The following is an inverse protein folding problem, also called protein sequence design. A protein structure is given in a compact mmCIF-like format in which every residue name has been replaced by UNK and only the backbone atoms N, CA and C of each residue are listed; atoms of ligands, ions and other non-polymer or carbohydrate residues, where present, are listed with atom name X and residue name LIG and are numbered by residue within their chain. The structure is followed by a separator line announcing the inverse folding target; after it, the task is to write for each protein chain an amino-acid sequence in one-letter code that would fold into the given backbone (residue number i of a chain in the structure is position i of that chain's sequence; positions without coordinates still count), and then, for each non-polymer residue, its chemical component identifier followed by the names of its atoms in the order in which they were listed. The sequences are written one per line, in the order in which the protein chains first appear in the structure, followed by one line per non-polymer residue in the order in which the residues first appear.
data_IF_047532098601
#
_entry.id   IF_047532098601
#
_cell.length_a   1.000
_cell.length_b   1.000
_cell.length_c   1.000
_cell.angle_alpha   90.00
_cell.angle_beta   90.00
_cell.angle_gamma   90.00
#
_symmetry.space_group_name_H-M   'P 1'
#
loop_
_entity.id
_entity.type
_entity.pdbx_description
1 polymer ?
#
# COMPACT_ATOMS: atom_id res chain seq x y z
N UNK A 1 -19.57 8.97 -9.53
CA UNK A 1 -20.41 8.90 -8.05
C UNK A 1 -20.91 7.39 -7.90
N UNK A 2 -21.16 6.99 -7.37
CA UNK A 2 -21.69 5.29 -7.24
C UNK A 2 -23.00 5.51 -7.65
N UNK A 3 -24.14 4.57 -8.21
CA UNK A 3 -25.50 4.29 -8.38
C UNK A 3 -26.37 4.92 -7.56
N UNK A 4 -25.57 5.05 -6.20
CA UNK A 4 -26.63 5.28 -4.69
C UNK A 4 -26.03 6.61 -4.39
N UNK A 5 -25.53 7.42 -4.81
CA UNK A 5 -24.87 8.85 -4.44
C UNK A 5 -23.74 8.59 -3.43
N UNK A 6 -23.35 7.32 -2.54
CA UNK A 6 -22.73 7.32 -1.92
C UNK A 6 -21.50 7.71 -1.95
N UNK A 7 -20.38 8.20 -1.14
CA UNK A 7 -18.84 8.26 -1.31
C UNK A 7 -18.25 6.88 -0.44
N UNK A 8 -17.87 5.75 -1.74
CA UNK A 8 -17.38 4.45 -1.39
C UNK A 8 -16.21 4.72 -0.79
N UNK A 9 -15.85 4.52 0.58
CA UNK A 9 -13.86 4.42 1.11
C UNK A 9 -14.08 3.20 0.77
N UNK A 10 -12.60 3.05 0.84
CA UNK A 10 -11.59 1.67 0.65
C UNK A 10 -10.15 1.79 1.96
N UNK A 11 -9.76 0.63 1.68
CA UNK A 11 -8.45 0.15 2.29
C UNK A 11 -7.22 0.94 1.92
N UNK A 12 -7.29 1.35 0.98
CA UNK A 12 -6.22 2.08 -0.19
C UNK A 12 -6.35 3.46 0.28
N UNK A 13 -7.70 4.08 -0.19
CA UNK A 13 -8.41 5.21 0.31
C UNK A 13 -8.09 5.58 2.04
N UNK A 14 -8.26 5.27 2.38
CA UNK A 14 -7.69 5.63 3.89
C UNK A 14 -6.55 5.64 4.10
N UNK A 15 -5.40 4.64 3.18
CA UNK A 15 -4.36 4.75 3.58
C UNK A 15 -3.24 5.86 2.81
N UNK A 16 -4.43 6.98 2.24
CA UNK A 16 -4.11 7.96 1.61
C UNK A 16 -4.24 8.80 2.26
N UNK A 17 -5.15 8.75 3.26
CA UNK A 17 -5.51 9.67 4.60
C UNK A 17 -4.11 9.98 5.35
N UNK A 18 -3.65 8.62 5.67
CA UNK A 18 -2.37 8.42 6.45
C UNK A 18 -1.02 9.24 5.90
N UNK A 19 -1.51 9.25 5.03
CA UNK A 19 -0.46 10.15 3.73
C UNK A 19 -0.84 11.44 4.09
N UNK A 20 -1.50 11.62 3.85
CA UNK A 20 -1.96 13.22 3.41
C UNK A 20 -3.33 13.33 3.53
N UNK A 21 -3.88 14.30 4.62
CA UNK A 21 -5.31 14.83 4.97
C UNK A 21 -5.88 15.65 3.74
N UNK A 22 -5.32 16.76 3.61
CA UNK A 22 -5.14 17.74 1.99
C UNK A 22 -5.20 16.57 0.79
N UNK A 23 -4.94 16.04 0.36
CA UNK A 23 -4.77 14.59 -0.28
C UNK A 23 -6.04 13.86 -0.92
N UNK A 24 -5.97 13.43 0.62
CA UNK A 24 -7.23 12.46 0.78
C UNK A 24 -8.43 13.16 0.65
N UNK A 25 -8.88 14.64 1.00
CA UNK A 25 -9.87 15.49 0.62
C UNK A 25 -9.85 15.85 -0.78
N UNK A 26 -8.97 16.18 -1.38
CA UNK A 26 -8.99 16.40 -2.92
C UNK A 26 -9.41 14.76 -3.51
N UNK A 27 -8.99 13.90 -3.36
CA UNK A 27 -9.24 12.91 -4.07
C UNK A 27 -10.85 12.32 -4.11
N UNK A 28 -11.32 12.33 -3.27
CA UNK A 28 -12.60 12.46 -2.21
C UNK A 28 -13.52 13.39 -2.82
N UNK A 29 -13.43 14.60 -2.61
CA UNK A 29 -14.43 15.99 -2.50
C UNK A 29 -14.49 16.44 -3.90
N UNK A 30 -13.12 16.42 -4.57
CA UNK A 30 -13.09 17.38 -5.84
C UNK A 30 -12.15 16.15 -7.19
N UNK A 31 -12.43 15.44 -6.51
CA UNK A 31 -12.04 13.99 -8.13
C UNK A 31 -10.41 14.68 -8.38
N UNK A 32 -9.39 15.25 -7.46
CA UNK A 32 -8.30 15.41 -7.84
C UNK A 32 -7.13 14.59 -7.20
N UNK A 33 -6.49 13.70 -8.04
CA UNK A 33 -5.70 12.55 -7.97
C UNK A 33 -4.28 13.27 -7.55
N UNK A 34 -3.62 11.98 -7.28
CA UNK A 34 -1.74 12.78 -7.43
C UNK A 34 -1.96 11.93 -8.68
N UNK A 35 -0.86 12.68 -9.51
CA UNK A 35 -0.24 12.37 -11.31
C UNK A 35 0.32 10.96 -11.09
N UNK A 36 -0.07 10.37 -12.02
CA UNK A 36 -0.07 8.82 -11.54
C UNK A 36 1.49 8.76 -11.92
N UNK A 37 1.66 7.59 -11.48
CA UNK A 37 2.87 7.21 -11.07
C UNK A 37 3.43 5.79 -11.67
N UNK A 38 4.75 5.40 -12.01
CA UNK A 38 4.89 3.65 -12.39
C UNK A 38 4.77 3.06 -11.78
N UNK A 39 3.54 1.95 -11.99
CA UNK A 39 3.30 0.53 -11.12
C UNK A 39 3.78 -0.35 -11.98
N UNK A 40 4.50 -1.28 -10.70
CA UNK A 40 4.96 -2.69 -11.57
C UNK A 40 4.16 -3.31 -12.01
N UNK A 41 3.90 -3.54 -13.12
CA UNK A 41 2.99 -4.70 -14.46
C UNK A 41 3.20 -5.74 -13.46
N UNK A 42 4.43 -6.66 -12.87
CA UNK A 42 4.68 -7.55 -12.69
C UNK A 42 4.23 -8.21 -11.51
N UNK A 43 4.11 -7.51 -10.12
CA UNK A 43 3.67 -7.79 -9.59
C UNK A 43 2.17 -8.00 -9.18
N UNK A 44 1.39 -6.69 -10.56
CA UNK A 44 0.27 -7.34 -10.72
C UNK A 44 -0.42 -8.33 -11.53
N UNK A 45 0.71 -8.97 -12.44
CA UNK A 45 0.13 -9.75 -12.86
C UNK A 45 0.48 -11.11 -12.46
N UNK A 46 1.11 -10.85 -11.12
CA UNK A 46 1.77 -12.34 -10.60
C UNK A 46 0.37 -12.30 -9.51
N UNK A 47 -0.15 -11.33 -8.79
CA UNK A 47 -1.59 -11.73 -8.29
C UNK A 47 -2.95 -12.46 -8.78
N UNK A 48 -2.42 -12.29 -10.68
CA UNK A 48 -3.52 -12.64 -11.38
C UNK A 48 -3.20 -14.47 -11.11
N UNK A 49 -1.96 -14.55 -11.41
CA UNK A 49 -1.50 -15.90 -11.23
C UNK A 49 -1.65 -16.73 -9.98
N UNK A 50 -1.41 -16.15 -8.81
CA UNK A 50 -1.55 -16.85 -7.82
C UNK A 50 -3.53 -16.89 -7.50
N UNK A 51 -4.10 -16.22 -7.70
CA UNK A 51 -5.46 -16.13 -7.64
C UNK A 51 -6.02 -17.71 -8.69
N UNK A 52 -5.76 -17.27 -9.94
CA UNK A 52 -5.55 -18.56 -10.67
C UNK A 52 -5.31 -19.63 -9.96
N UNK A 53 -4.59 -20.06 -9.48
CA UNK A 53 -3.91 -21.04 -8.90
C UNK A 53 -4.28 -21.61 -7.85
N UNK A 54 -4.84 -20.72 -7.02
CA UNK A 54 -5.68 -20.95 -5.70
C UNK A 54 -7.28 -21.97 -6.37
N UNK A 55 -8.35 -21.01 -7.57
CA UNK A 55 -8.92 -21.34 -7.82
C UNK A 55 -8.91 -22.77 -8.56
N UNK A 56 -7.56 -23.32 -9.09
CA UNK A 56 -7.73 -24.41 -9.83
C UNK A 56 -8.03 -25.80 -8.24
N UNK A 57 -7.59 -25.18 -6.91
CA UNK A 57 -8.38 -26.42 -6.18
C UNK A 57 -9.20 -26.13 -5.42
N UNK A 58 -10.24 -25.21 -5.60
CA UNK A 58 -11.40 -24.82 -5.33
C UNK A 58 -12.48 -25.70 -4.95
N UNK A 59 -12.93 -26.48 -6.06
CA UNK A 59 -13.51 -27.60 -6.17
C UNK A 59 -13.22 -28.91 -5.02
N UNK A 60 -11.94 -29.26 -5.28
CA UNK A 60 -11.49 -30.44 -4.73
C UNK A 60 -11.69 -30.29 -3.42
N UNK A 61 -11.99 -28.95 -2.45
CA UNK A 61 -11.84 -28.68 -1.31
C UNK A 61 -10.34 -28.99 -0.48
N UNK A 62 -9.45 -29.03 -1.24
CA UNK A 62 -8.08 -29.21 -1.14
C UNK A 62 -7.82 -27.54 -1.28
N UNK A 63 -6.32 -27.16 -0.19
CA UNK A 63 -5.77 -26.25 -0.12
C UNK A 63 -4.53 -26.47 -1.55
N UNK A 64 -3.94 -25.58 -1.84
CA UNK A 64 -2.68 -25.38 -2.84
C UNK A 64 -1.51 -25.98 -2.13
N UNK A 65 -0.83 -27.28 -3.34
CA UNK A 65 0.87 -27.53 -2.54
C UNK A 65 1.54 -26.59 -2.07
N UNK A 66 1.32 -25.29 -2.46
CA UNK A 66 2.58 -24.12 -1.97
C UNK A 66 2.01 -23.86 -0.64
N UNK A 67 1.03 -23.66 -0.36
CA UNK A 67 0.26 -23.46 1.55
C UNK A 67 0.21 -24.95 1.78
N UNK A 68 0.07 -26.03 1.64
CA UNK A 68 -0.30 -26.80 2.20
C UNK A 68 0.47 -27.52 3.61
N UNK A 69 -0.84 -26.96 4.41
CA UNK A 69 -0.56 -27.72 6.12
C UNK A 69 0.12 -26.22 6.58
N UNK A 70 -0.43 -25.05 6.01
CA UNK A 70 0.49 -24.24 6.85
C UNK A 70 -0.79 -23.17 6.92
N UNK A 71 -2.07 -23.25 6.52
CA UNK A 71 -3.29 -22.73 6.50
C UNK A 71 -4.22 -23.53 7.37
N UNK A 72 -5.00 -22.91 7.95
CA UNK A 72 -6.51 -23.79 8.56
C UNK A 72 -8.15 -23.74 7.73
N UNK A 73 -8.34 -24.26 7.10
CA UNK A 73 -9.76 -24.81 6.69
C UNK A 73 -9.51 -24.81 5.08
N UNK A 74 -10.60 -24.87 4.37
CA UNK A 74 -10.86 -25.08 2.84
C UNK A 74 -10.66 -23.15 2.21
N UNK A 75 -11.01 -23.55 0.76
CA UNK A 75 -11.18 -22.19 -0.04
C UNK A 75 -12.65 -22.18 0.05
N UNK A 76 -13.11 -20.85 0.82
CA UNK A 76 -14.19 -20.34 0.50
C UNK A 76 -14.89 -21.41 -1.35
N UNK A 77 -15.58 -21.25 -1.17
CA UNK A 77 -16.48 -21.97 -2.08
C UNK A 77 -17.56 -21.91 -2.34
N UNK A 78 -18.52 -21.08 -3.03
CA UNK A 78 -17.88 -20.28 -3.90
C UNK A 78 -17.49 -19.12 -3.24
N UNK A 79 -16.27 -18.67 -4.50
CA UNK A 79 -15.57 -17.26 -3.55
C UNK A 79 -16.56 -15.85 -3.76
N UNK A 80 -16.77 -15.23 -3.32
CA UNK A 80 -16.89 -13.97 -3.11
C UNK A 80 -15.85 -12.48 -2.95
N UNK A 81 -15.48 -12.18 -4.06
CA UNK A 81 -14.12 -11.45 -3.71
C UNK A 81 -14.56 -9.96 -3.32
N UNK A 82 -16.15 -9.51 -3.64
CA UNK A 82 -15.88 -8.27 -3.11
C UNK A 82 -17.17 -8.14 -1.68
N UNK A 83 -16.97 -7.25 -1.09
CA UNK A 83 -18.02 -7.14 0.02
C UNK A 83 -18.09 -5.22 0.23
N UNK A 84 -19.28 -4.92 0.53
CA UNK A 84 -19.68 -3.59 0.98
C UNK A 84 -20.26 -3.67 2.23
N UNK A 85 -20.16 -2.55 2.95
CA UNK A 85 -20.55 -2.30 4.27
C UNK A 85 -21.14 -0.39 4.12
N UNK A 86 -22.69 -0.82 4.33
CA UNK A 86 -23.32 0.97 4.34
C UNK A 86 -23.36 1.38 5.48
N UNK A 87 -22.18 2.81 5.90
CA UNK A 87 -21.86 3.47 6.81
C UNK A 87 -23.30 4.22 7.46
N UNK A 88 -23.78 4.73 6.69
CA UNK A 88 -24.87 5.82 6.42
C UNK A 88 -25.12 5.95 5.55
N UNK A 89 -26.23 7.64 4.75
CA UNK A 89 -26.48 7.69 3.90
C UNK A 89 -25.86 8.43 2.98
N UNK A 90 -24.45 8.83 3.16
CA UNK A 90 -23.86 9.72 2.82
C UNK A 90 -22.40 8.88 2.17
N UNK A 91 -21.96 7.45 3.51
CA UNK A 91 -20.94 7.01 2.83
C UNK A 91 -20.78 5.63 3.20
N UNK A 92 -20.57 4.73 2.32
CA UNK A 92 -19.76 3.22 2.86
C UNK A 92 -18.74 3.11 2.25
N UNK A 93 -18.44 1.38 3.17
CA UNK A 93 -16.73 1.10 3.19
C UNK A 93 -16.79 -0.66 1.88
N UNK A 94 -15.89 -0.08 1.35
CA UNK A 94 -15.81 -1.75 0.55
C UNK A 94 -14.40 -1.97 0.39
N UNK A 95 -14.34 -3.24 0.01
CA UNK A 95 -13.45 -3.83 -0.33
C UNK A 95 -12.72 -5.28 -1.14
N UNK A 96 -12.02 -5.17 -1.72
CA UNK A 96 -12.08 -6.93 -2.62
C UNK A 96 -10.80 -7.91 -1.29
N UNK A 97 -11.37 -8.66 -1.02
CA UNK A 97 -10.26 -10.10 -0.82
C UNK A 97 -9.53 -10.72 -1.82
N UNK A 98 -8.54 -10.93 -1.78
CA UNK A 98 -7.66 -11.80 -2.35
C UNK A 98 -7.80 -13.40 -2.82
N UNK A 99 -8.32 -13.81 -1.43
CA UNK A 99 -8.78 -15.34 -1.08
C UNK A 99 -8.94 -14.81 0.57
N UNK A 100 -10.47 -15.84 0.43
CA UNK A 100 -11.04 -16.85 1.66
C UNK A 100 -10.89 -18.16 2.26
N UNK A 101 -10.74 -18.32 3.40
CA UNK A 101 -10.88 -19.68 3.99
C UNK A 101 -12.35 -19.82 4.25
N UNK A 102 -12.17 -21.05 4.69
CA UNK A 102 -13.29 -21.04 5.59
C UNK A 102 -13.17 -22.23 6.67
N UNK A 103 -13.08 -22.03 7.98
CA UNK A 103 -12.43 -23.53 8.91
C UNK A 103 -13.65 -24.51 8.81
N UNK A 104 -13.42 -25.83 9.69
CA UNK A 104 -14.15 -26.47 10.15
C UNK A 104 -15.62 -26.20 11.13
N UNK A 105 -15.35 -24.87 11.74
CA UNK A 105 -16.10 -23.80 12.37
C UNK A 105 -17.64 -23.02 11.48
N UNK A 106 -16.82 -23.15 10.11
CA UNK A 106 -17.96 -22.72 9.56
C UNK A 106 -17.44 -20.45 9.39
N UNK A 107 -16.08 -20.65 10.11
CA UNK A 107 -15.41 -19.28 10.13
C UNK A 107 -14.66 -19.01 8.77
N UNK A 108 -14.68 -17.57 8.73
CA UNK A 108 -13.65 -17.20 7.26
C UNK A 108 -12.88 -16.60 8.00
N UNK A 109 -11.93 -16.63 7.19
CA UNK A 109 -10.58 -16.63 7.15
C UNK A 109 -10.14 -15.45 5.96
N UNK A 110 -9.74 -13.93 5.94
CA UNK A 110 -9.54 -13.22 4.79
C UNK A 110 -7.84 -13.84 4.58
N UNK A 111 -7.45 -13.72 3.44
CA UNK A 111 -6.26 -14.40 3.21
C UNK A 111 -5.96 -13.29 2.06
N UNK A 112 -4.74 -12.27 1.92
CA UNK A 112 -4.01 -11.45 0.96
C UNK A 112 -2.94 -11.59 0.65
N UNK A 113 -2.51 -11.83 -0.86
CA UNK A 113 -1.54 -11.92 -1.60
C UNK A 113 -0.29 -10.74 -1.34
N UNK A 114 1.01 -10.96 -1.42
CA UNK A 114 2.03 -10.08 -0.44
C UNK A 114 3.08 -10.57 -1.73
N UNK A 115 3.58 -9.69 -2.92
CA UNK A 115 4.62 -9.73 -3.53
C UNK A 115 5.55 -8.70 -2.97
N UNK A 116 6.87 -9.59 -3.10
CA UNK A 116 7.96 -8.40 -2.20
C UNK A 116 9.48 -8.70 -3.55
N UNK A 117 10.01 -7.36 -3.05
CA UNK A 117 11.51 -7.70 -4.34
C UNK A 117 12.47 -8.06 -3.66
N UNK A 118 11.90 -8.11 -2.09
CA UNK A 118 13.05 -8.76 -1.00
C UNK A 118 12.70 -9.45 0.04
N UNK A 119 13.10 -10.53 0.80
CA UNK A 119 12.67 -11.39 1.87
C UNK A 119 12.36 -10.59 3.16
N UNK A 120 10.92 -10.79 3.07
CA UNK A 120 10.07 -10.18 4.34
C UNK A 120 10.42 -11.05 5.73
N UNK A 121 10.91 -11.81 5.67
CA UNK A 121 10.85 -12.77 7.11
C UNK A 121 11.00 -12.08 8.59
N UNK A 122 12.08 -11.43 8.20
CA UNK A 122 12.85 -10.25 9.38
C UNK A 122 12.37 -9.18 9.11
N UNK A 123 11.68 -8.54 8.46
CA UNK A 123 10.55 -7.52 8.75
C UNK A 123 9.33 -7.64 9.20
N UNK A 124 9.47 -6.03 10.26
CA UNK A 124 8.11 -5.82 10.68
C UNK A 124 7.35 -5.71 9.74
N UNK A 125 6.29 -6.79 9.94
CA UNK A 125 4.97 -6.32 9.08
C UNK A 125 4.12 -4.68 8.98
N UNK A 126 4.52 -4.00 7.91
CA UNK A 126 3.92 -3.41 8.03
C UNK A 126 2.15 -2.66 8.12
N UNK A 127 1.84 -1.55 8.78
CA UNK A 127 0.68 -1.53 9.69
C UNK A 127 -0.56 -1.37 8.73
N UNK A 128 -0.11 -0.88 7.59
CA UNK A 128 -1.02 -1.19 6.45
C UNK A 128 -1.39 -2.34 6.39
N UNK A 129 -0.76 -3.28 6.55
CA UNK A 129 -0.90 -4.87 6.17
C UNK A 129 -1.71 -5.26 7.39
N UNK A 130 -1.45 -5.02 8.20
CA UNK A 130 -2.55 -4.81 9.50
C UNK A 130 -3.76 -4.54 9.15
N UNK A 131 -3.89 -3.26 9.04
CA UNK A 131 -5.08 -2.43 8.54
C UNK A 131 -6.15 -3.15 7.96
N UNK A 132 -5.56 -4.22 6.39
CA UNK A 132 -6.03 -4.53 5.20
C UNK A 132 -6.72 -5.52 6.01
N UNK A 133 -6.44 -6.68 7.12
CA UNK A 133 -6.72 -7.62 8.04
C UNK A 133 -7.98 -7.24 8.27
N UNK A 134 -7.38 -6.08 9.68
CA UNK A 134 -8.76 -5.78 10.02
C UNK A 134 -10.05 -5.80 9.65
N UNK A 135 -9.88 -4.49 7.92
CA UNK A 135 -10.50 -4.42 7.09
C UNK A 135 -11.11 -5.27 6.86
N UNK A 136 -10.80 -5.98 6.29
CA UNK A 136 -11.34 -7.28 5.99
C UNK A 136 -12.16 -8.17 6.71
N UNK A 137 -11.87 -8.33 7.84
CA UNK A 137 -12.46 -9.05 8.93
C UNK A 137 -13.95 -8.09 9.17
N UNK A 138 -13.92 -6.79 9.49
CA UNK A 138 -14.88 -5.90 9.41
C UNK A 138 -15.72 -6.03 8.56
N UNK A 139 -15.59 -6.25 7.39
CA UNK A 139 -16.30 -6.39 5.97
C UNK A 139 -16.95 -7.36 6.44
N UNK A 140 -16.33 -8.59 6.29
CA UNK A 140 -17.11 -9.95 6.39
C UNK A 140 -17.89 -10.10 7.85
N UNK A 141 -17.82 -9.32 8.52
CA UNK A 141 -18.65 -9.57 9.87
C UNK A 141 -19.67 -8.61 9.46
N UNK A 142 -19.88 -7.16 8.78
CA UNK A 142 -20.67 -6.09 7.87
C UNK A 142 -21.73 -7.15 7.07
N UNK A 143 -21.46 -8.44 6.44
CA UNK A 143 -22.01 -9.34 5.49
C UNK A 143 -22.90 -10.32 6.06
N UNK A 144 -22.49 -10.53 7.85
CA UNK A 144 -22.98 -11.21 8.38
C UNK A 144 -22.15 -13.10 8.48
N UNK A 145 -21.02 -12.61 7.92
CA UNK A 145 -20.00 -14.13 7.94
C UNK A 145 -19.69 -14.14 9.45
N UNK A 146 -19.33 -14.61 10.27
CA UNK A 146 -18.81 -15.06 11.20
C UNK A 146 -17.32 -15.45 10.87
N UNK A 147 -16.70 -14.34 11.60
CA UNK A 147 -15.04 -14.62 10.89
C UNK A 147 -14.01 -15.73 12.59
N UNK A 148 -13.32 -15.65 12.32
CA UNK A 148 -12.22 -16.91 12.90
C UNK A 148 -11.60 -15.31 13.86
N UNK A 149 -11.44 -14.41 13.78
CA UNK A 149 -10.53 -13.02 14.09
C UNK A 149 -9.32 -12.74 13.60
N UNK A 150 -8.89 -13.51 12.93
CA UNK A 150 -7.47 -13.54 12.04
C UNK A 150 -7.40 -13.56 10.55
N UNK A 151 -6.80 -12.78 10.17
CA UNK A 151 -6.27 -13.09 8.46
C UNK A 151 -4.88 -13.87 8.21
N UNK A 152 -4.67 -13.86 6.89
CA UNK A 152 -3.13 -14.90 6.81
C UNK A 152 -2.88 -13.60 5.50
N UNK A 153 -1.45 -13.23 5.54
CA UNK A 153 -0.86 -12.51 4.65
C UNK A 153 -0.15 -13.65 4.03
N UNK A 154 0.13 -13.99 3.00
CA UNK A 154 1.00 -14.58 2.05
C UNK A 154 1.87 -14.19 1.31
N UNK A 155 3.08 -13.76 1.50
CA UNK A 155 4.21 -13.14 0.64
C UNK A 155 4.83 -14.30 -0.23
N UNK A 156 4.99 -14.12 -1.27
CA UNK A 156 5.56 -14.49 -2.30
C UNK A 156 6.70 -13.54 -2.95
N UNK A 157 8.29 -13.65 -2.80
CA UNK A 157 9.32 -13.55 -3.38
C UNK A 157 10.72 -13.80 -3.95
N UNK A 158 11.54 -13.77 -4.43
CA UNK A 158 12.37 -14.53 -5.40
C UNK A 158 13.14 -15.02 -4.32
N UNK A 159 13.71 -15.77 -4.38
CA UNK A 159 15.50 -16.41 -4.20
C UNK A 159 16.56 -16.07 -4.86
N UNK A 160 17.55 -15.82 -4.07
CA UNK A 160 18.94 -15.05 -4.76
C UNK A 160 19.47 -16.65 -5.32
N UNK A 161 18.71 -17.31 -6.01
CA UNK A 161 19.25 -18.59 -6.59
C UNK A 161 19.60 -18.42 -7.96
N UNK A 162 20.66 -19.05 -8.00
CA UNK A 162 21.83 -19.21 -9.24
C UNK A 162 21.33 -20.10 -10.32
N UNK A 163 20.20 -20.40 -10.47
CA UNK A 163 19.35 -21.75 -11.48
C UNK A 163 18.10 -20.91 -12.13
N UNK A 164 18.15 -19.57 -12.50
CA UNK A 164 16.76 -19.26 -13.09
C UNK A 164 16.59 -19.80 -14.36
N UNK A 165 17.08 -20.82 -15.07
CA UNK A 165 16.82 -21.50 -16.37
C UNK A 165 15.86 -22.71 -15.56
N UNK A 166 15.85 -23.23 -14.62
CA UNK A 166 15.08 -23.98 -14.24
C UNK A 166 13.80 -23.30 -13.45
N UNK A 167 13.63 -22.37 -13.64
CA UNK A 167 12.31 -21.36 -13.00
C UNK A 167 12.61 -20.41 -12.26
N UNK A 168 11.77 -19.91 -12.31
CA UNK A 168 11.70 -18.19 -11.19
C UNK A 168 12.05 -19.16 -9.69
N UNK A 169 13.07 -18.67 -8.61
CA UNK A 169 13.28 -19.82 -7.61
C UNK A 169 12.23 -19.03 -6.27
N UNK A 170 11.10 -19.30 -6.47
CA UNK A 170 10.08 -18.60 -5.53
C UNK A 170 9.99 -19.09 -3.84
N UNK A 171 9.55 -18.20 -2.75
CA UNK A 171 9.89 -18.68 -1.51
C UNK A 171 8.28 -17.79 -1.17
N UNK A 172 7.91 -18.69 -0.40
CA UNK A 172 6.53 -18.81 0.00
C UNK A 172 6.51 -18.48 1.82
N UNK A 173 6.22 -16.99 2.24
CA UNK A 173 5.86 -16.74 4.12
C UNK A 173 5.08 -16.20 4.03
N UNK A 174 4.12 -17.57 5.09
CA UNK A 174 3.11 -16.87 5.56
C UNK A 174 3.10 -16.20 6.80
N UNK A 175 2.29 -15.23 7.55
CA UNK A 175 2.19 -14.48 8.47
C UNK A 175 0.62 -14.53 8.94
N UNK A 176 0.22 -14.95 10.04
CA UNK A 176 -0.80 -15.09 10.44
C UNK A 176 -1.10 -13.83 11.54
N UNK A 177 -2.23 -13.12 11.34
CA UNK A 177 -2.64 -11.66 11.86
C UNK A 177 -4.12 -11.51 12.62
N UNK A 178 -4.04 -11.59 13.79
CA UNK A 178 -4.81 -11.36 14.65
C UNK A 178 -5.76 -9.68 14.17
N UNK A 179 -6.50 -9.54 13.60
CA UNK A 179 -7.64 -8.33 13.21
C UNK A 179 -8.40 -7.95 14.28
N UNK A 180 -8.73 -6.35 14.11
CA UNK A 180 -9.18 -6.12 15.12
C UNK A 180 -10.22 -4.63 14.46
N UNK A 181 -11.58 -5.64 13.87
CA UNK A 181 -12.38 -4.16 13.31
C UNK A 181 -12.85 -3.14 13.91
N UNK A 182 -12.82 -2.78 15.08
CA UNK A 182 -12.68 -1.43 15.79
C UNK A 182 -11.88 -0.59 14.97
N UNK A 183 -10.57 -0.98 14.67
CA UNK A 183 -10.03 -0.25 14.28
C UNK A 183 -10.42 0.44 12.96
N UNK A 184 -10.28 -0.21 12.08
CA UNK A 184 -11.47 -0.13 10.40
C UNK A 184 -12.73 0.49 11.21
N UNK A 185 -13.80 0.78 12.37
CA UNK A 185 -14.32 1.86 12.53
C UNK A 185 -14.04 3.46 12.68
N UNK A 186 -13.23 3.30 13.91
CA UNK A 186 -12.35 4.13 13.78
C UNK A 186 -12.03 5.34 12.74
N UNK A 187 -11.05 4.29 11.51
CA UNK A 187 -10.29 4.71 10.74
C UNK A 187 -11.64 5.16 9.76
N UNK A 188 -12.24 4.68 9.79
CA UNK A 188 -13.57 5.11 8.47
C UNK A 188 -14.07 6.37 9.19
N UNK A 189 -14.60 6.25 10.42
CA UNK A 189 -15.02 7.68 11.33
C UNK A 189 -14.34 8.99 11.04
N UNK A 190 -12.59 8.76 11.32
CA UNK A 190 -11.83 9.79 10.85
C UNK A 190 -11.82 10.35 9.76
N UNK A 191 -12.27 9.76 8.48
CA UNK A 191 -11.98 9.55 7.10
C UNK A 191 -13.09 10.71 6.79
N UNK A 192 -14.83 10.05 7.44
CA UNK A 192 -15.77 11.09 7.74
C UNK A 192 -15.52 12.45 8.09
N UNK A 193 -15.13 12.33 9.07
CA UNK A 193 -14.66 14.06 9.63
C UNK A 193 -13.94 14.62 8.66
N UNK A 194 -12.72 14.00 8.33
CA UNK A 194 -11.88 15.08 7.15
C UNK A 194 -12.82 15.34 5.83
N UNK A 195 -13.34 14.52 5.21
CA UNK A 195 -14.60 14.66 4.32
C UNK A 195 -15.81 15.61 4.34
N UNK A 196 -16.00 15.73 5.90
CA UNK A 196 -16.92 16.41 6.28
C UNK A 196 -16.72 18.35 6.64
N UNK A 197 -15.28 18.91 6.80
CA UNK A 197 -14.65 19.50 7.36
C UNK A 197 -15.20 20.55 6.20
N UNK A 198 -15.29 22.42 6.13
CA UNK A 198 -16.00 23.31 6.00
C UNK A 198 -14.59 23.64 4.77
N UNK A 199 -13.78 23.47 5.22
CA UNK A 199 -12.42 23.72 4.41
C UNK A 199 -11.43 22.82 3.74
N UNK A 200 -10.81 22.82 3.10
CA UNK A 200 -9.44 21.25 2.53
C UNK A 200 -8.72 21.89 3.93
N UNK A 201 -8.35 20.56 4.43
CA UNK A 201 -7.32 20.12 5.37
C UNK A 201 -6.12 20.76 5.20
N UNK A 202 -5.27 21.36 5.93
CA UNK A 202 -3.82 21.41 5.69
C UNK A 202 -3.22 20.31 5.06
N UNK A 203 -1.85 20.38 4.82
CA UNK A 203 -1.41 19.17 3.89
C UNK A 203 -0.20 18.24 5.43
N UNK A 204 -0.14 17.00 5.33
CA UNK A 204 1.03 16.86 6.21
C UNK A 204 2.60 17.48 5.48
N UNK A 205 3.00 17.91 6.70
CA UNK A 205 4.39 18.41 6.05
C UNK A 205 5.38 17.23 5.37
N UNK A 206 5.52 15.68 5.42
CA UNK A 206 6.09 14.92 4.75
C UNK A 206 5.38 14.78 3.76
N UNK A 207 4.29 15.33 2.98
CA UNK A 207 3.87 14.51 1.90
C UNK A 207 4.20 15.06 0.64
N UNK A 208 5.10 14.33 -0.15
CA UNK A 208 5.93 14.63 -1.11
C UNK A 208 5.63 15.59 -2.27
N UNK A 209 4.09 14.83 -2.40
CA UNK A 209 3.18 15.88 -3.69
C UNK A 209 2.66 17.08 -3.50
N UNK A 210 2.60 17.38 -2.08
CA UNK A 210 2.41 18.64 -1.53
C UNK A 210 3.53 19.77 -1.59
N UNK A 211 4.57 19.41 -0.76
CA UNK A 211 6.07 20.01 -1.12
C UNK A 211 6.65 20.04 -2.45
N UNK A 212 5.95 19.00 -3.92
CA UNK A 212 6.06 19.00 -4.94
C UNK A 212 5.50 20.41 -5.23
N UNK A 213 4.13 20.56 -5.40
CA UNK A 213 3.44 21.22 -5.42
C UNK A 213 3.81 23.16 -5.13
N UNK A 214 4.04 23.02 -3.67
CA UNK A 214 4.53 24.21 -3.31
C UNK A 214 5.43 25.04 -3.76
N UNK A 215 6.82 24.06 -4.63
CA UNK A 215 8.30 24.16 -4.57
C UNK A 215 7.72 24.94 -5.66
N UNK A 216 7.03 24.10 -6.97
CA UNK A 216 6.61 24.42 -7.97
C UNK A 216 5.95 25.90 -8.31
N UNK A 217 4.73 26.08 -7.86
CA UNK A 217 3.98 27.60 -7.15
C UNK A 217 5.18 28.44 -6.79
N UNK A 218 6.26 28.11 -6.02
CA UNK A 218 7.60 29.42 -5.95
C UNK A 218 8.24 29.32 -6.86
N UNK A 219 8.83 28.82 -7.80
CA UNK A 219 9.54 28.81 -8.73
C UNK A 219 8.60 29.47 -10.12
N UNK A 220 7.60 29.46 -10.37
CA UNK A 220 6.62 29.73 -10.95
C UNK A 220 6.49 31.34 -11.14
N UNK A 221 6.12 31.46 -10.03
CA UNK A 221 6.30 32.47 -9.39
C UNK A 221 7.24 33.97 -9.37
N UNK A 222 8.35 33.10 -9.63
CA UNK A 222 9.31 33.92 -9.23
C UNK A 222 10.35 33.30 -10.04
N UNK A 223 10.27 33.07 -11.26
CA UNK A 223 11.01 32.35 -12.43
C UNK A 223 12.94 32.88 -12.55
N UNK A 224 13.39 34.13 -11.94
CA UNK A 224 14.68 34.75 -12.00
C UNK A 224 14.88 35.62 -10.48
N UNK A 225 14.66 35.02 -9.86
CA UNK A 225 14.94 35.37 -8.24
C UNK A 225 16.64 34.46 -8.27
N UNK A 226 17.00 33.47 -9.01
CA UNK A 226 18.64 32.70 -8.70
C UNK A 226 19.68 33.45 -9.86
N UNK A 227 19.61 34.62 -10.42
CA UNK A 227 20.53 35.15 -11.26
C UNK A 227 21.24 36.02 -10.29
N UNK A 228 20.90 36.55 -8.77
CA UNK A 228 22.00 37.33 -8.34
C UNK A 228 22.49 36.93 -6.87
N UNK A 229 22.98 34.84 -7.00
CA UNK A 229 23.62 34.85 -5.80
C UNK A 229 24.81 34.14 -6.11
N UNK A 230 25.16 33.82 -7.91
CA UNK A 230 26.27 33.11 -8.27
C UNK A 230 27.44 34.01 -8.88
N UNK A 231 27.69 35.74 -8.23
CA UNK A 231 28.83 36.43 -8.84
C UNK A 231 29.63 36.44 -7.64
N UNK A 232 29.05 36.26 -6.17
CA UNK A 232 30.16 37.01 -5.44
C UNK A 232 30.98 36.41 -4.57
N UNK A 233 31.17 34.41 -5.49
CA UNK A 233 31.98 33.97 -4.11
C UNK A 233 33.88 33.32 -4.79
N UNK A 234 33.45 33.66 -6.00
CA UNK A 234 34.38 33.37 -6.74
C UNK A 234 36.11 34.43 -7.05
N UNK A 235 36.10 34.84 -6.19
CA UNK A 235 37.63 36.10 -5.49
C UNK A 235 37.16 36.11 -4.34
N UNK A 236 38.45 34.86 -4.11
CA UNK A 236 39.58 34.86 -3.00
C UNK A 236 40.08 33.76 -3.04
N UNK A 237 40.75 33.44 -3.99
CA UNK A 237 41.69 32.42 -3.76
C UNK A 237 42.79 32.15 -5.23
N UNK A 238 43.60 33.68 -5.19
CA UNK A 238 44.64 33.16 -6.31
C UNK A 238 45.98 34.08 -5.99
N UNK A 239 46.73 34.00 -5.38
CA UNK A 239 47.83 34.79 -4.87
C UNK A 239 48.59 33.95 -3.24
N UNK A 240 49.87 33.09 -3.56
CA UNK A 240 51.00 33.33 -4.23
C UNK A 240 51.38 32.01 -4.12
N UNK A 241 52.34 30.81 -4.95
CA UNK A 241 53.69 31.18 -4.81
C UNK A 241 54.21 30.81 -6.05
N UNK A 242 55.03 31.24 -6.84
CA UNK A 242 55.91 30.50 -7.92
C UNK A 242 57.13 31.28 -7.35
N UNK A 243 58.83 30.44 -7.31
CA UNK A 243 59.77 30.71 -7.57
C UNK A 243 60.71 30.18 -6.53
N UNK A 244 62.06 29.02 -6.59
CA UNK A 244 62.15 28.68 -7.75
C UNK A 244 63.71 27.98 -6.98
N UNK A 245 64.37 27.09 -7.88
CA UNK A 245 65.96 26.98 -8.03
C UNK A 245 66.69 25.73 -6.96
N UNK A 246 66.78 24.24 -7.60
CA UNK A 246 68.05 23.59 -8.01
C UNK A 246 68.46 23.77 -6.76
N UNK A 247 69.46 22.47 -6.59
CA UNK A 247 70.89 21.71 -6.56
C UNK A 247 70.64 20.58 -6.51
N UNK A 248 71.04 19.52 -7.15
CA UNK A 248 72.04 18.06 -6.80
C UNK A 248 72.34 17.44 -5.59
N UNK A 249 72.73 16.45 -5.63
CA UNK A 249 73.76 15.39 -4.93
C UNK A 249 73.38 14.97 -3.43
N UNK A 250 73.43 13.97 -2.71
CA UNK A 250 74.31 12.26 -3.63
C UNK A 250 72.99 11.36 -3.18
#
# INVERSE_FOLDING_TARGET
MSKDGRIWLSHTGIENLNRCPRCFFLQYKKNIRHPEGIVSRLANRFDSVLKTYFDQYRTSGKLPELVLGKLEGQLQNPFQEKYYARINDNYGFWGKLDECLVNEKGEFIPVDFKTASSDPREKEVLSAYQAQIDDYIFLLNKDGKKTAGFGYLIFVFPDNGNNLHNGFPMIIHIVKLEGNPDKTTERINNAITVLESSSIPEPLPTCPFCSWLDRINLEIKNPFLMETISVKSRHRNKKKTDNNIQTSII
#
